data_IF_195675310240
#
_entry.id   IF_195675310240
#
_cell.length_a   1.000
_cell.length_b   1.000
_cell.length_c   1.000
_cell.angle_alpha   90.00
_cell.angle_beta   90.00
_cell.angle_gamma   90.00
#
_symmetry.space_group_name_H-M   'P 1'
#
loop_
_entity.id
_entity.type
_entity.pdbx_description
1 polymer ?
#
# COMPACT_ATOMS: atom_id res chain seq x y z
N UNK A 1 -61.60 -83.42 -46.37
CA UNK A 1 -61.22 -82.84 -45.42
C UNK A 1 -59.77 -81.64 -46.55
N UNK A 2 -60.06 -80.34 -46.83
CA UNK A 2 -59.25 -79.91 -47.65
C UNK A 2 -57.60 -79.26 -47.06
N UNK A 3 -56.49 -79.64 -47.30
CA UNK A 3 -55.09 -79.33 -47.09
C UNK A 3 -54.94 -78.54 -47.61
N UNK A 4 -54.62 -76.71 -46.61
CA UNK A 4 -54.50 -75.36 -47.34
C UNK A 4 -52.94 -75.29 -46.96
N UNK A 5 -52.71 -74.17 -48.23
CA UNK A 5 -51.04 -74.48 -47.97
C UNK A 5 -50.69 -73.79 -46.83
N UNK A 6 -49.41 -73.90 -46.75
CA UNK A 6 -48.47 -72.97 -45.93
C UNK A 6 -48.49 -71.84 -46.37
N UNK A 7 -48.50 -70.70 -46.47
CA UNK A 7 -47.66 -68.95 -47.18
C UNK A 7 -46.58 -69.09 -46.05
N UNK A 8 -45.31 -68.76 -47.13
CA UNK A 8 -44.11 -68.81 -46.76
C UNK A 8 -44.11 -67.56 -46.30
N UNK A 9 -43.54 -66.90 -45.44
CA UNK A 9 -42.93 -66.02 -44.86
C UNK A 9 -41.80 -64.86 -46.27
N UNK A 10 -42.69 -63.64 -46.81
CA UNK A 10 -41.93 -62.81 -47.30
C UNK A 10 -40.72 -62.77 -47.14
N UNK A 11 -39.61 -63.09 -47.52
CA UNK A 11 -38.17 -62.82 -47.33
C UNK A 11 -38.38 -61.04 -47.47
N UNK A 12 -38.12 -60.34 -46.87
CA UNK A 12 -37.49 -59.10 -46.68
C UNK A 12 -36.21 -58.73 -47.16
N UNK A 13 -36.33 -58.31 -48.56
CA UNK A 13 -34.67 -58.11 -48.80
C UNK A 13 -33.84 -56.84 -48.35
N UNK A 14 -32.45 -57.51 -47.83
CA UNK A 14 -31.79 -56.81 -46.22
C UNK A 14 -31.26 -55.25 -47.62
N UNK A 15 -31.77 -55.03 -48.41
CA UNK A 15 -31.76 -53.52 -49.07
C UNK A 15 -32.56 -53.00 -48.88
N UNK A 16 -34.05 -53.15 -48.82
CA UNK A 16 -35.11 -52.68 -48.10
C UNK A 16 -35.12 -52.07 -46.80
N UNK A 17 -34.77 -52.95 -46.09
CA UNK A 17 -34.23 -52.81 -44.64
C UNK A 17 -33.33 -51.65 -43.93
N UNK A 18 -32.27 -51.75 -44.56
CA UNK A 18 -31.48 -51.04 -45.21
C UNK A 18 -31.48 -49.32 -45.04
N UNK A 19 -32.58 -49.36 -46.22
CA UNK A 19 -32.94 -48.26 -46.57
C UNK A 19 -34.56 -47.46 -45.59
N UNK A 20 -34.78 -48.14 -45.18
CA UNK A 20 -36.13 -47.92 -44.05
C UNK A 20 -35.63 -47.01 -43.30
N UNK A 21 -34.52 -48.03 -42.23
CA UNK A 21 -34.11 -47.23 -41.07
C UNK A 21 -32.82 -46.27 -41.51
N UNK A 22 -32.53 -46.02 -42.86
CA UNK A 22 -31.68 -44.64 -42.98
C UNK A 22 -32.08 -43.36 -42.91
N UNK A 23 -33.47 -43.65 -43.58
CA UNK A 23 -34.08 -42.07 -43.80
C UNK A 23 -34.21 -41.29 -42.44
N UNK A 24 -35.29 -42.58 -41.54
CA UNK A 24 -35.66 -41.81 -40.54
C UNK A 24 -34.37 -41.32 -39.43
N UNK A 25 -33.26 -42.09 -39.50
CA UNK A 25 -31.93 -41.58 -38.87
C UNK A 25 -31.26 -40.39 -39.61
N UNK A 26 -31.32 -40.19 -40.55
CA UNK A 26 -31.05 -38.88 -41.01
C UNK A 26 -32.00 -38.09 -40.61
N UNK A 27 -33.46 -37.97 -41.17
CA UNK A 27 -33.87 -36.84 -40.13
C UNK A 27 -33.74 -36.36 -38.92
N UNK A 28 -33.72 -37.89 -37.95
CA UNK A 28 -33.38 -37.23 -36.43
C UNK A 28 -32.20 -36.55 -36.42
N UNK A 29 -31.05 -36.89 -37.32
CA UNK A 29 -29.74 -35.80 -36.74
C UNK A 29 -29.79 -34.75 -37.57
N UNK A 30 -31.02 -34.38 -38.84
CA UNK A 30 -30.62 -33.45 -39.03
C UNK A 30 -31.40 -32.37 -38.44
N UNK A 31 -32.61 -32.74 -37.84
CA UNK A 31 -33.41 -32.17 -36.86
C UNK A 31 -32.71 -31.85 -35.61
N UNK A 32 -31.29 -32.84 -34.66
CA UNK A 32 -30.91 -31.95 -34.08
C UNK A 32 -29.62 -31.21 -34.23
N UNK A 33 -28.88 -31.76 -35.64
CA UNK A 33 -28.28 -30.12 -35.56
C UNK A 33 -29.18 -28.95 -35.98
N UNK A 34 -30.50 -29.07 -36.13
CA UNK A 34 -31.21 -27.85 -36.88
C UNK A 34 -31.87 -27.06 -35.75
N UNK A 35 -31.72 -27.94 -34.29
CA UNK A 35 -32.13 -27.38 -32.82
C UNK A 35 -30.79 -27.18 -32.52
N UNK A 36 -29.46 -27.92 -32.53
CA UNK A 36 -28.66 -27.72 -31.16
C UNK A 36 -28.18 -26.01 -31.50
N UNK A 37 -27.76 -26.06 -33.35
CA UNK A 37 -26.93 -25.12 -33.54
C UNK A 37 -27.91 -24.06 -33.43
N UNK A 38 -29.01 -23.60 -33.41
CA UNK A 38 -29.76 -22.09 -33.11
C UNK A 38 -29.78 -21.48 -31.70
N UNK A 39 -29.84 -22.72 -30.84
CA UNK A 39 -29.74 -22.63 -29.35
C UNK A 39 -28.59 -22.70 -29.05
N UNK A 40 -27.68 -23.16 -29.26
CA UNK A 40 -26.00 -22.58 -29.41
C UNK A 40 -25.74 -21.07 -29.22
N UNK A 41 -26.17 -21.32 -30.62
CA UNK A 41 -25.77 -19.68 -31.04
C UNK A 41 -26.62 -18.23 -30.39
N UNK A 42 -28.40 -18.80 -30.10
CA UNK A 42 -29.00 -17.47 -29.07
C UNK A 42 -28.87 -18.06 -27.72
N UNK A 43 -27.83 -18.78 -26.64
CA UNK A 43 -27.57 -19.05 -25.80
C UNK A 43 -26.13 -18.24 -25.91
N UNK A 44 -25.40 -17.91 -26.82
CA UNK A 44 -23.99 -17.47 -27.15
C UNK A 44 -24.25 -15.71 -26.93
N UNK A 45 -25.55 -15.71 -27.87
CA UNK A 45 -25.73 -14.34 -27.85
C UNK A 45 -27.07 -13.38 -26.94
N UNK A 46 -27.69 -14.42 -26.09
CA UNK A 46 -28.13 -14.11 -25.13
C UNK A 46 -26.84 -13.95 -23.30
N UNK A 47 -26.25 -14.61 -23.61
CA UNK A 47 -25.12 -14.88 -22.36
C UNK A 47 -24.48 -13.39 -22.49
N UNK A 48 -24.76 -12.69 -21.50
CA UNK A 48 -24.24 -11.42 -21.37
C UNK A 48 -22.26 -12.38 -21.23
N UNK A 49 -21.79 -11.16 -21.78
CA UNK A 49 -20.12 -12.07 -21.70
C UNK A 49 -19.85 -11.97 -19.91
N UNK A 50 -18.84 -13.44 -19.48
CA UNK A 50 -18.87 -13.14 -18.43
C UNK A 50 -17.93 -11.84 -17.84
N UNK A 51 -17.76 -11.13 -17.20
CA UNK A 51 -17.03 -10.08 -16.47
C UNK A 51 -15.86 -10.72 -16.13
N UNK A 52 -14.90 -10.66 -16.74
CA UNK A 52 -13.52 -11.06 -16.22
C UNK A 52 -13.21 -10.58 -14.41
N UNK A 53 -12.94 -11.96 -14.23
CA UNK A 53 -12.53 -12.03 -12.72
C UNK A 53 -11.55 -11.20 -12.24
N UNK A 54 -11.65 -10.23 -11.21
CA UNK A 54 -10.50 -9.08 -10.97
C UNK A 54 -9.24 -10.04 -10.20
N UNK A 55 -8.12 -9.21 -11.11
CA UNK A 55 -6.75 -9.70 -10.98
C UNK A 55 -6.70 -10.41 -9.62
N UNK A 56 -6.29 -11.63 -9.41
CA UNK A 56 -5.63 -11.79 -8.00
C UNK A 56 -4.89 -10.63 -7.47
N UNK A 57 -4.61 -10.52 -6.12
CA UNK A 57 -3.57 -9.62 -5.86
C UNK A 57 -2.38 -10.10 -5.64
N UNK A 58 -2.00 -11.17 -5.84
CA UNK A 58 -0.42 -11.73 -6.43
C UNK A 58 -0.26 -11.03 -7.61
N UNK A 59 -0.86 -11.46 -8.86
CA UNK A 59 -1.32 -10.79 -10.16
C UNK A 59 -0.84 -8.89 -10.40
N UNK A 60 -1.31 -8.74 -9.66
CA UNK A 60 -1.24 -7.14 -9.57
C UNK A 60 0.08 -6.62 -9.12
N UNK A 61 0.44 -7.30 -8.28
CA UNK A 61 1.48 -6.76 -7.13
C UNK A 61 2.70 -7.25 -8.26
N UNK A 62 2.48 -8.60 -8.67
CA UNK A 62 3.80 -8.62 -10.11
C UNK A 62 3.53 -8.05 -11.40
N UNK A 63 2.66 -6.97 -11.19
CA UNK A 63 2.71 -5.86 -12.45
C UNK A 63 3.26 -4.72 -11.74
N UNK A 64 3.16 -4.46 -10.61
CA UNK A 64 3.45 -3.62 -9.86
C UNK A 64 5.17 -3.50 -9.48
N UNK A 65 5.66 -4.85 -9.54
CA UNK A 65 7.01 -5.04 -9.85
C UNK A 65 7.73 -4.98 -11.18
N UNK A 66 7.04 -5.50 -11.74
CA UNK A 66 7.40 -4.96 -13.52
C UNK A 66 7.42 -3.70 -13.71
N UNK A 67 6.66 -3.12 -13.38
CA UNK A 67 6.29 -1.43 -13.97
C UNK A 67 7.81 -1.07 -13.03
N UNK A 68 7.90 -0.99 -12.00
CA UNK A 68 8.83 -0.50 -11.02
C UNK A 68 10.33 -1.01 -11.16
N UNK A 69 10.76 -1.68 -12.10
CA UNK A 69 11.85 -2.13 -12.63
C UNK A 69 13.02 -1.34 -12.90
N UNK A 70 12.02 -0.17 -13.77
CA UNK A 70 12.79 0.83 -14.66
C UNK A 70 12.24 2.31 -14.39
N UNK A 71 13.10 3.18 -13.91
CA UNK A 71 12.72 4.19 -13.50
C UNK A 71 12.27 4.70 -14.04
N UNK A 72 11.57 5.54 -14.88
CA UNK A 72 11.05 6.13 -16.16
C UNK A 72 10.67 7.56 -16.02
N UNK A 73 11.27 8.58 -16.75
CA UNK A 73 11.30 9.67 -16.68
C UNK A 73 9.89 10.15 -16.19
N UNK A 74 8.56 9.62 -16.66
CA UNK A 74 6.97 10.32 -16.68
C UNK A 74 6.74 10.01 -15.52
N UNK A 75 7.47 8.59 -14.75
CA UNK A 75 7.43 8.38 -13.20
C UNK A 75 7.89 9.26 -12.07
N UNK A 76 8.91 10.07 -12.83
CA UNK A 76 8.96 11.38 -11.49
C UNK A 76 8.02 12.42 -11.61
N UNK A 77 7.86 12.26 -9.78
CA UNK A 77 6.68 13.48 -9.31
C UNK A 77 6.16 14.07 -10.25
N UNK A 78 7.42 15.28 -10.29
CA UNK A 78 7.35 16.40 -11.55
C UNK A 78 7.31 15.90 -12.78
N UNK A 79 7.11 14.72 -13.50
CA UNK A 79 6.75 14.41 -15.03
C UNK A 79 5.34 13.88 -15.20
N UNK A 80 4.63 13.34 -13.84
CA UNK A 80 3.86 12.86 -13.41
C UNK A 80 2.49 13.56 -13.88
N UNK A 81 1.49 13.56 -14.32
CA UNK A 81 0.35 14.40 -14.72
C UNK A 81 -0.86 13.70 -14.42
N UNK A 82 -1.80 14.61 -12.30
CA UNK A 82 -1.41 15.93 -12.07
C UNK A 82 0.29 15.65 -11.45
N UNK A 83 1.24 16.79 -11.92
CA UNK A 83 2.47 16.57 -10.82
C UNK A 83 2.46 16.04 -9.62
N UNK A 84 3.24 15.44 -8.75
CA UNK A 84 2.87 14.98 -7.40
C UNK A 84 4.36 15.33 -6.88
N UNK A 85 3.71 15.96 -5.53
CA UNK A 85 4.44 16.60 -4.63
C UNK A 85 5.60 15.54 -3.18
N UNK A 86 6.90 15.15 -3.19
CA UNK A 86 7.58 14.61 -2.01
C UNK A 86 7.46 15.23 -1.62
N UNK A 87 6.80 15.06 0.10
CA UNK A 87 7.40 16.17 1.47
C UNK A 87 9.14 15.65 1.93
N UNK A 88 9.31 17.16 1.82
CA UNK A 88 10.62 17.48 2.71
C UNK A 88 10.69 18.02 3.87
N UNK A 89 12.10 17.06 3.81
CA UNK A 89 12.21 17.76 5.65
C UNK A 89 13.25 18.72 6.09
N UNK A 90 12.77 20.02 5.07
CA UNK A 90 13.05 21.48 5.39
C UNK A 90 12.35 22.03 6.75
N UNK A 91 12.91 22.78 7.18
CA UNK A 91 12.73 23.81 8.41
C UNK A 91 11.14 24.43 8.04
N UNK A 92 11.10 24.90 7.06
CA UNK A 92 9.95 25.16 6.29
C UNK A 92 8.73 24.77 5.74
N UNK A 93 9.20 23.05 5.49
CA UNK A 93 8.38 22.01 5.21
C UNK A 93 6.52 21.99 5.61
N UNK A 94 5.68 22.32 5.40
CA UNK A 94 4.56 21.87 5.50
C UNK A 94 3.98 20.34 5.54
N UNK A 95 4.45 19.52 5.23
CA UNK A 95 4.99 18.42 5.03
C UNK A 95 5.02 17.33 5.94
N UNK A 96 5.30 18.03 7.19
CA UNK A 96 6.15 17.03 8.29
C UNK A 96 6.04 18.21 9.82
N UNK A 97 5.62 17.37 10.71
CA UNK A 97 5.62 18.48 12.00
C UNK A 97 6.97 18.67 12.42
N UNK A 98 7.90 19.87 12.76
CA UNK A 98 9.01 19.70 13.98
C UNK A 98 8.21 20.08 15.26
N UNK A 99 9.37 19.46 15.94
CA UNK A 99 9.47 19.60 17.90
C UNK A 99 10.69 21.12 17.67
N UNK A 100 10.39 21.41 18.98
CA UNK A 100 11.41 22.66 19.64
C UNK A 100 12.60 22.43 19.37
N UNK A 101 13.34 21.16 19.45
CA UNK A 101 14.77 21.11 18.77
C UNK A 101 15.29 20.59 17.31
N UNK A 102 14.00 20.81 16.68
CA UNK A 102 14.19 20.43 15.31
C UNK A 102 14.16 19.35 14.13
N UNK A 103 13.68 18.25 15.68
CA UNK A 103 13.03 16.84 15.01
C UNK A 103 12.22 16.93 14.28
N UNK A 104 12.02 16.23 13.32
CA UNK A 104 10.58 15.66 12.42
C UNK A 104 9.59 14.38 12.97
N UNK A 105 8.71 14.54 12.84
CA UNK A 105 7.63 13.62 13.40
C UNK A 105 7.12 12.65 11.88
N UNK A 106 7.62 11.32 12.18
CA UNK A 106 7.48 10.36 11.14
C UNK A 106 7.09 9.23 11.50
N UNK A 107 6.33 8.30 10.65
CA UNK A 107 5.86 6.76 11.32
C UNK A 107 6.63 5.67 10.37
N UNK A 108 6.45 4.28 11.07
CA UNK A 108 6.57 3.30 10.24
C UNK A 108 5.65 2.22 10.55
N UNK A 109 5.05 1.40 9.87
CA UNK A 109 4.00 -0.04 9.75
C UNK A 109 5.31 -0.99 10.08
N UNK A 110 4.77 -1.63 10.80
CA UNK A 110 5.87 -2.82 11.59
C UNK A 110 4.94 -4.25 12.14
N UNK A 111 5.92 -5.01 12.29
CA UNK A 111 5.32 -6.54 13.02
C UNK A 111 6.16 -6.59 14.56
N UNK A 112 6.62 -5.43 15.07
CA UNK A 112 8.01 -6.01 16.19
C UNK A 112 7.65 -4.49 17.09
N UNK A 113 6.22 -4.76 17.83
CA UNK A 113 5.97 -3.33 18.47
C UNK A 113 6.61 -3.40 20.03
N UNK A 114 7.57 -4.82 20.40
CA UNK A 114 8.16 -4.58 21.75
C UNK A 114 9.86 -3.98 21.51
N UNK A 115 9.60 -3.55 20.26
CA UNK A 115 11.26 -2.88 20.21
C UNK A 115 11.15 -1.35 19.95
N UNK A 116 10.01 -0.71 20.14
CA UNK A 116 9.51 0.54 19.52
C UNK A 116 8.15 0.80 20.95
N UNK A 117 9.10 1.18 22.24
CA UNK A 117 8.15 1.38 23.40
C UNK A 117 7.97 2.91 23.19
N UNK A 118 6.97 3.34 23.83
CA UNK A 118 6.30 4.95 23.89
C UNK A 118 7.09 5.17 25.10
N UNK A 119 7.92 6.39 24.71
CA UNK A 119 8.44 7.29 25.81
C UNK A 119 10.18 6.72 25.48
N UNK A 120 10.49 5.84 25.19
CA UNK A 120 11.73 5.59 24.84
C UNK A 120 12.75 6.27 24.06
N UNK A 121 13.88 6.43 24.31
CA UNK A 121 14.70 6.17 22.80
C UNK A 121 15.14 5.00 22.63
N UNK A 122 15.13 4.88 21.22
CA UNK A 122 15.39 3.57 20.78
C UNK A 122 16.83 3.77 19.74
N UNK A 123 17.99 3.00 19.85
CA UNK A 123 18.59 3.04 18.88
C UNK A 123 18.67 1.76 17.96
N UNK A 124 18.58 2.43 16.33
CA UNK A 124 18.30 1.27 15.37
C UNK A 124 18.93 0.10 15.44
N UNK A 125 19.20 -0.92 15.87
CA UNK A 125 20.60 -1.72 16.24
C UNK A 125 19.85 -3.07 15.18
N UNK A 126 19.11 -2.76 14.23
CA UNK A 126 18.93 -3.98 13.43
C UNK A 126 18.75 -3.22 11.67
N UNK A 127 19.29 -2.64 11.46
CA UNK A 127 19.14 -2.13 9.77
C UNK A 127 18.45 -0.73 10.15
N UNK A 128 17.89 -0.28 8.52
CA UNK A 128 17.39 0.99 8.66
C UNK A 128 16.08 0.93 8.49
N UNK A 129 14.84 1.75 8.62
CA UNK A 129 13.94 1.78 9.17
C UNK A 129 13.36 2.59 8.11
N UNK A 130 12.34 2.22 7.05
CA UNK A 130 11.60 2.75 5.99
C UNK A 130 10.33 3.79 6.94
N UNK A 131 10.48 4.92 6.10
CA UNK A 131 9.37 5.77 7.69
C UNK A 131 8.63 6.63 6.47
N UNK A 132 7.43 7.26 7.04
CA UNK A 132 6.65 8.52 6.30
C UNK A 132 6.48 8.98 6.71
N UNK A 133 5.94 10.39 6.53
CA UNK A 133 5.45 11.68 7.41
C UNK A 133 3.60 11.14 7.85
N UNK A 134 4.05 11.57 9.28
CA UNK A 134 2.67 11.11 9.88
C UNK A 134 1.54 12.52 9.30
N UNK A 135 1.77 13.70 8.73
CA UNK A 135 0.87 14.51 8.68
C UNK A 135 0.47 14.23 6.90
N UNK A 136 1.09 13.59 5.65
CA UNK A 136 1.31 13.37 4.99
C UNK A 136 0.31 12.13 4.80
N UNK A 137 0.18 10.98 5.39
CA UNK A 137 -0.58 9.48 5.78
C UNK A 137 -1.99 10.07 6.00
N UNK A 138 -1.86 11.15 7.23
CA UNK A 138 -2.91 11.32 7.50
C UNK A 138 -4.02 12.13 6.84
N UNK A 139 -3.28 13.01 6.46
CA UNK A 139 -3.98 13.81 5.50
C UNK A 139 -4.39 13.11 3.91
N UNK A 140 -3.68 12.06 3.58
CA UNK A 140 -4.29 11.14 2.84
C UNK A 140 -5.31 10.33 3.13
N UNK A 141 -5.43 9.62 4.36
CA UNK A 141 -6.43 8.72 4.89
C UNK A 141 -7.59 9.61 5.07
N UNK A 142 -7.82 10.85 5.75
CA UNK A 142 -8.87 11.67 5.42
C UNK A 142 -9.85 11.90 4.20
N UNK A 143 -8.88 11.85 3.42
CA UNK A 143 -9.68 12.37 1.91
C UNK A 143 -10.81 10.94 1.62
N UNK A 144 -11.85 11.46 1.28
CA UNK A 144 -13.23 10.46 1.05
C UNK A 144 -13.06 9.24 0.40
N UNK A 145 -12.39 9.56 -0.38
CA UNK A 145 -12.24 8.57 -1.54
C UNK A 145 -10.97 7.92 -1.26
N UNK A 146 -10.39 7.95 -0.53
CA UNK A 146 -8.92 7.14 0.15
C UNK A 146 -9.45 6.55 0.93
N UNK A 147 -9.97 7.14 1.94
CA UNK A 147 -10.71 6.30 3.23
C UNK A 147 -11.83 5.19 2.95
N UNK A 148 -12.70 5.12 1.84
CA UNK A 148 -13.72 4.44 1.44
C UNK A 148 -13.07 3.07 0.43
N UNK A 149 -12.03 2.77 0.33
CA UNK A 149 -11.05 1.85 0.07
C UNK A 149 -10.56 1.11 1.21
N UNK A 150 -10.88 2.01 2.39
CA UNK A 150 -10.34 0.74 3.83
C UNK A 150 -11.76 0.01 4.01
N UNK A 151 -11.87 -1.32 4.50
CA UNK A 151 -13.31 -1.96 4.89
C UNK A 151 -12.45 -2.98 6.09
N UNK A 152 -13.43 -3.24 6.85
CA UNK A 152 -12.97 -4.45 7.99
C UNK A 152 -11.68 -5.47 7.40
N UNK A 153 -12.28 -5.98 6.57
CA UNK A 153 -11.77 -6.86 5.65
C UNK A 153 -10.07 -7.16 5.28
N UNK A 154 -10.03 -5.90 4.64
CA UNK A 154 -8.99 -5.40 3.74
C UNK A 154 -7.87 -4.30 4.59
N UNK A 155 -8.09 -3.81 5.30
CA UNK A 155 -7.28 -2.90 6.00
C UNK A 155 -5.70 -3.09 5.87
N UNK A 156 -5.68 -4.49 5.95
CA UNK A 156 -3.84 -4.61 5.79
C UNK A 156 -3.21 -4.96 4.61
N UNK A 157 -4.14 -5.76 3.56
CA UNK A 157 -3.88 -5.46 2.16
C UNK A 157 -4.27 -3.86 1.86
N UNK A 158 -5.03 -3.36 1.75
CA UNK A 158 -4.65 -1.67 1.49
C UNK A 158 -3.64 -1.07 1.68
N UNK A 159 -3.41 -1.01 3.06
CA UNK A 159 -1.64 -0.42 3.63
C UNK A 159 -0.60 -0.98 2.98
N UNK A 160 -0.69 -2.68 2.49
CA UNK A 160 0.41 -3.12 1.83
C UNK A 160 0.41 -2.55 0.19
N UNK A 161 -0.88 -1.98 -0.17
CA UNK A 161 -1.22 -1.41 -1.52
C UNK A 161 -0.45 -0.09 -1.35
N UNK A 162 -0.71 0.66 -0.29
CA UNK A 162 -0.12 1.97 0.03
C UNK A 162 1.19 2.21 -0.40
N UNK A 163 1.82 1.44 0.57
CA UNK A 163 3.17 1.41 1.11
C UNK A 163 3.97 0.31 -0.08
N UNK A 164 3.63 -0.24 -1.00
CA UNK A 164 4.29 -0.66 -2.37
C UNK A 164 4.84 -2.14 -1.07
N UNK A 165 4.11 -2.81 -0.17
CA UNK A 165 4.46 -3.99 0.30
C UNK A 165 3.86 -5.31 -0.62
N UNK A 166 4.46 -6.44 -0.58
CA UNK A 166 4.00 -7.11 -0.68
C UNK A 166 2.52 -7.83 -0.37
N UNK A 167 1.52 -8.58 -0.78
CA UNK A 167 0.01 -8.87 -0.22
C UNK A 167 0.26 -10.72 0.74
N UNK A 168 1.38 -9.90 1.83
CA UNK A 168 1.52 -10.81 2.83
C UNK A 168 -0.19 -10.97 4.37
N UNK A 169 -0.16 -12.58 3.79
CA UNK A 169 -1.28 -12.94 4.58
C UNK A 169 -1.16 -13.95 5.93
N UNK A 170 -0.11 -14.04 5.83
CA UNK A 170 0.64 -15.06 6.94
C UNK A 170 0.42 -14.17 8.27
N UNK A 171 0.01 -14.37 9.00
CA UNK A 171 -0.25 -13.81 10.58
C UNK A 171 0.94 -13.50 11.01
N UNK A 172 2.39 -14.27 11.03
CA UNK A 172 3.60 -14.25 11.15
C UNK A 172 4.67 -13.21 10.79
N UNK A 173 4.20 -12.92 9.32
CA UNK A 173 4.43 -12.22 8.53
C UNK A 173 4.05 -10.73 8.19
N UNK A 174 2.60 -10.46 8.72
CA UNK A 174 2.46 -9.13 8.67
C UNK A 174 2.96 -8.02 9.33
N UNK A 175 2.57 -6.80 9.34
CA UNK A 175 3.14 -5.67 9.76
C UNK A 175 1.71 -5.34 10.54
N UNK A 176 1.45 -5.07 11.98
CA UNK A 176 0.23 -4.46 13.38
C UNK A 176 0.35 -3.90 13.55
N UNK A 177 1.28 -3.31 13.52
CA UNK A 177 1.58 -2.18 14.31
C UNK A 177 2.54 -0.93 13.55
N UNK A 178 1.51 0.73 14.20
CA UNK A 178 2.01 1.84 13.16
C UNK A 178 3.16 1.96 15.07
N UNK A 179 4.25 2.83 14.53
CA UNK A 179 5.21 3.62 15.52
C UNK A 179 5.22 5.04 15.11
N UNK A 180 5.10 6.12 15.57
CA UNK A 180 5.66 7.23 15.42
C UNK A 180 6.38 7.93 16.56
N UNK A 181 7.35 8.56 15.89
CA UNK A 181 8.36 8.52 16.40
C UNK A 181 8.95 9.95 16.35
N UNK A 182 10.16 10.91 16.82
CA UNK A 182 10.65 12.06 16.73
C UNK A 182 12.20 11.31 16.17
N UNK A 183 12.79 12.27 14.99
CA UNK A 183 13.66 11.86 14.57
C UNK A 183 14.92 13.15 13.74
N UNK A 184 15.92 13.22 14.01
CA UNK A 184 16.68 14.48 13.34
C UNK A 184 16.89 14.18 12.17
N UNK A 185 16.44 14.93 11.30
CA UNK A 185 16.17 15.18 10.18
C UNK A 185 17.82 14.57 9.12
N UNK A 186 19.11 15.24 9.67
CA UNK A 186 20.06 14.54 9.05
C UNK A 186 20.51 13.10 9.42
N UNK A 187 19.40 12.30 10.37
CA UNK A 187 19.38 11.14 10.22
C UNK A 187 18.81 10.14 9.34
N UNK A 188 18.06 10.88 8.47
CA UNK A 188 17.35 10.66 7.59
C UNK A 188 17.79 10.69 6.02
N UNK A 189 17.68 9.65 5.16
CA UNK A 189 17.78 10.09 3.69
C UNK A 189 16.43 9.46 2.91
N UNK A 190 16.26 10.21 1.66
CA UNK A 190 15.01 9.65 0.86
C UNK A 190 15.70 7.99 0.12
N UNK A 191 15.23 7.38 0.17
CA UNK A 191 15.54 5.87 -0.19
C UNK A 191 15.51 6.12 -2.31
N UNK A 192 16.15 7.14 -2.45
CA UNK A 192 16.05 7.83 -4.16
C UNK A 192 17.03 7.98 -4.98
N UNK A 193 17.50 8.05 -6.04
CA UNK A 193 18.45 8.19 -6.96
C UNK A 193 18.99 10.07 -6.12
N UNK A 194 18.02 10.73 -5.53
CA UNK A 194 18.62 11.47 -4.76
C UNK A 194 18.46 11.52 -3.60
N UNK A 195 19.28 11.20 -2.46
CA UNK A 195 18.99 10.93 -1.21
C UNK A 195 19.00 12.31 -0.57
N UNK A 196 18.92 13.54 -0.71
CA UNK A 196 18.69 14.77 -0.48
C UNK A 196 17.19 14.82 0.08
N UNK A 197 16.78 14.65 1.35
CA UNK A 197 15.22 15.22 2.23
C UNK A 197 14.99 16.38 2.34
N UNK A 198 15.73 17.68 1.91
CA UNK A 198 15.54 18.82 1.85
C UNK A 198 14.40 19.70 0.80
N UNK A 199 14.69 19.02 -0.29
CA UNK A 199 13.78 19.00 -1.47
C UNK A 199 13.05 17.69 -1.95
N UNK A 200 12.33 18.64 -2.84
CA UNK A 200 11.02 17.66 -3.48
C UNK A 200 12.09 17.34 -4.78
N UNK A 201 12.74 17.60 -5.26
CA UNK A 201 13.63 17.69 -6.70
C UNK A 201 13.78 16.06 -7.31
N UNK A 202 13.65 15.63 -7.42
CA UNK A 202 13.91 14.06 -7.92
C UNK A 202 14.28 13.79 -9.52
N UNK A 203 15.29 12.51 -9.37
CA UNK A 203 15.94 12.26 -10.70
C UNK A 203 15.51 11.29 -11.13
N UNK A 204 16.05 10.27 -12.39
CA UNK A 204 15.68 8.64 -11.97
C UNK A 204 17.13 7.89 -12.27
N UNK A 205 18.36 8.72 -12.25
CA UNK A 205 20.04 8.43 -12.45
C UNK A 205 20.79 9.09 -11.31
N UNK A 206 21.48 8.57 -10.75
CA UNK A 206 22.83 9.43 -9.99
C UNK A 206 23.44 10.98 -10.62
N UNK A 207 23.15 11.65 -9.06
CA UNK A 207 23.87 13.35 -10.32
C UNK A 207 25.79 12.51 -9.53
N UNK A 208 25.35 11.85 -8.15
CA UNK A 208 27.20 11.70 -7.61
C UNK A 208 27.45 10.08 -7.52
N UNK A 209 28.42 10.13 -8.20
CA UNK A 209 29.18 8.06 -7.99
C UNK A 209 29.67 7.47 -7.62
N UNK A 210 30.11 6.47 -7.66
CA UNK A 210 29.96 5.21 -6.69
C UNK A 210 30.99 5.32 -5.52
N UNK A 211 31.57 6.31 -5.00
CA UNK A 211 32.52 6.45 -3.73
C UNK A 211 31.35 6.92 -2.34
N UNK A 212 30.33 6.91 -2.76
CA UNK A 212 28.85 7.40 -1.67
C UNK A 212 28.57 5.74 -0.91
N UNK A 213 28.88 6.18 0.62
CA UNK A 213 28.07 4.56 0.68
C UNK A 213 26.47 4.57 0.72
N UNK A 214 25.78 5.54 0.28
CA UNK A 214 24.23 5.51 -0.21
C UNK A 214 24.05 4.91 -1.19
N UNK A 215 25.15 4.94 -2.31
CA UNK A 215 25.42 4.26 -3.52
C UNK A 215 24.82 2.66 -3.71
N UNK A 216 26.78 2.52 -2.16
CA UNK A 216 26.38 1.04 -2.31
C UNK A 216 25.21 0.48 -1.62
N UNK A 217 24.32 0.72 -0.32
CA UNK A 217 23.53 1.13 0.09
C UNK A 217 22.51 0.90 -1.09
N UNK A 218 22.12 1.46 -1.90
CA UNK A 218 21.11 1.82 -2.67
C UNK A 218 21.18 0.84 -3.87
N UNK A 219 22.17 0.39 -4.32
CA UNK A 219 22.23 -0.81 -5.46
C UNK A 219 22.11 -2.22 -4.92
N UNK A 220 22.78 -2.28 -3.91
CA UNK A 220 22.62 -3.64 -3.13
C UNK A 220 20.89 -4.08 -2.30
N UNK A 221 20.37 -2.64 -1.98
CA UNK A 221 19.09 -2.98 -2.03
C UNK A 221 17.87 -3.03 -3.18
N UNK A 222 18.68 -2.91 -4.19
CA UNK A 222 17.74 -2.89 -5.61
C UNK A 222 17.88 -4.14 -5.83
N UNK A 223 19.03 -4.85 -5.94
CA UNK A 223 19.30 -6.26 -6.34
C UNK A 223 18.46 -6.84 -5.47
N UNK A 224 18.49 -6.97 -4.29
CA UNK A 224 17.32 -7.11 -3.05
C UNK A 224 16.06 -7.11 -2.90
N UNK A 225 15.77 -5.73 -3.47
CA UNK A 225 14.23 -5.97 -3.38
C UNK A 225 13.83 -6.55 -5.11
N UNK A 226 14.27 -6.40 -5.81
CA UNK A 226 14.02 -7.05 -7.28
C UNK A 226 14.24 -8.52 -7.58
N UNK A 227 15.73 -9.00 -7.30
CA UNK A 227 15.76 -9.99 -7.37
C UNK A 227 15.60 -11.52 -6.11
N UNK A 228 15.53 -11.04 -4.52
CA UNK A 228 15.12 -11.38 -3.36
C UNK A 228 13.82 -11.55 -2.71
N UNK A 229 13.31 -10.42 -2.79
CA UNK A 229 12.40 -9.90 -1.75
C UNK A 229 10.79 -9.70 -2.66
N UNK A 230 11.13 -9.36 -4.06
CA UNK A 230 10.29 -9.70 -4.77
C UNK A 230 9.78 -7.70 -5.14
N UNK A 231 9.67 -6.82 -4.45
CA UNK A 231 9.31 -5.82 -4.00
C UNK A 231 9.31 -4.22 -4.78
N UNK A 232 8.15 -4.20 -5.05
CA UNK A 232 7.82 -2.74 -5.85
C UNK A 232 8.33 -1.74 -5.48
N UNK A 233 9.52 -1.47 -6.01
CA UNK A 233 10.40 -0.33 -4.99
C UNK A 233 10.91 0.75 -5.90
N UNK A 234 10.45 2.25 -6.06
CA UNK A 234 10.21 3.36 -6.82
C UNK A 234 11.62 3.55 -7.10
N UNK A 235 12.68 3.53 -6.63
CA UNK A 235 13.67 4.75 -6.15
C UNK A 235 13.54 5.89 -6.83
N UNK A 236 12.42 6.41 -6.48
CA UNK A 236 12.31 7.65 -6.77
C UNK A 236 11.50 8.61 -5.44
N UNK A 237 11.60 8.08 -4.13
CA UNK A 237 11.01 8.84 -2.84
C UNK A 237 9.83 8.48 -2.76
N UNK A 238 9.07 7.99 -3.45
CA UNK A 238 7.51 7.16 -3.17
C UNK A 238 7.53 5.96 -2.93
N UNK A 239 6.18 5.42 -2.06
CA UNK A 239 6.06 4.08 -2.38
C UNK A 239 5.17 3.88 -3.70
N UNK A 240 5.19 2.98 -4.26
CA UNK A 240 3.94 2.85 -5.20
C UNK A 240 2.85 1.85 -4.80
N UNK A 241 1.68 2.65 -4.79
CA UNK A 241 0.31 2.40 -4.95
C UNK A 241 -0.12 1.33 -6.05
N UNK A 242 -0.30 -0.13 -5.51
CA UNK A 242 -0.78 -0.78 -6.52
C UNK A 242 -2.34 -1.18 -6.38
N UNK A 243 -2.89 -0.62 -5.57
CA UNK A 243 -4.37 -0.54 -5.11
C UNK A 243 -4.80 -0.38 -7.02
N UNK A 244 -6.23 -1.26 -7.07
CA UNK A 244 -6.49 -1.37 -8.76
C UNK A 244 -7.82 0.02 -8.65
N UNK A 245 -6.84 0.88 -9.37
CA UNK A 245 -7.76 1.96 -9.97
C UNK A 245 -8.35 1.76 -11.43
N UNK A 246 -9.52 2.75 -11.61
CA UNK A 246 -10.49 2.40 -12.81
C UNK A 246 -8.67 3.62 -13.78
N UNK A 247 -8.50 3.14 -15.08
CA UNK A 247 -7.08 3.62 -15.47
C UNK A 247 -8.76 3.67 -16.99
N UNK A 248 -8.58 5.01 -17.65
CA UNK A 248 -9.01 5.42 -19.08
C UNK A 248 -7.68 4.73 -19.40
N UNK A 249 -7.89 3.87 -20.40
CA UNK A 249 -6.52 3.29 -21.49
C UNK A 249 -6.01 3.88 -22.68
N UNK A 250 -6.82 5.28 -23.04
CA UNK A 250 -6.41 6.46 -23.65
C UNK A 250 -5.43 7.24 -22.87
N UNK A 251 -5.60 7.42 -21.65
CA UNK A 251 -4.57 7.91 -20.76
C UNK A 251 -3.48 8.15 -20.99
N UNK A 252 -2.27 9.14 -21.03
CA UNK A 252 -0.54 8.93 -20.85
C UNK A 252 -0.23 8.77 -20.19
N UNK A 253 1.08 8.20 -20.23
CA UNK A 253 1.34 7.34 -18.74
C UNK A 253 2.09 8.51 -18.02
N UNK A 254 2.40 9.40 -17.79
CA UNK A 254 2.57 10.31 -16.49
C UNK A 254 0.81 10.31 -16.04
N UNK A 255 -0.10 10.43 -16.69
CA UNK A 255 -1.30 10.20 -16.05
C UNK A 255 -1.61 9.15 -15.21
N UNK A 256 -0.86 8.04 -15.89
CA UNK A 256 -1.09 6.55 -15.68
C UNK A 256 -0.15 6.32 -14.27
N UNK A 257 0.81 7.06 -14.12
CA UNK A 257 1.87 7.23 -13.01
C UNK A 257 1.31 7.79 -11.96
N UNK A 258 0.46 9.05 -11.99
CA UNK A 258 -0.14 9.35 -11.41
C UNK A 258 -1.15 8.90 -10.13
N UNK A 259 -1.44 7.87 -10.72
CA UNK A 259 -2.31 6.36 -10.08
C UNK A 259 -1.66 5.78 -9.19
N UNK A 260 -0.51 5.73 -9.15
CA UNK A 260 0.45 4.86 -8.31
C UNK A 260 1.19 5.73 -7.42
N UNK A 261 1.33 6.97 -7.51
CA UNK A 261 1.56 7.61 -6.18
C UNK A 261 1.35 7.37 -4.55
N UNK A 262 2.10 6.48 -3.81
CA UNK A 262 1.72 6.27 -2.93
C UNK A 262 1.79 7.63 -1.92
N UNK A 263 2.51 7.28 -0.96
CA UNK A 263 3.37 7.89 -0.23
C UNK A 263 5.07 8.91 -0.60
N UNK A 264 5.58 10.02 0.36
CA UNK A 264 6.89 10.15 0.18
C UNK A 264 7.42 8.88 1.01
N UNK A 265 8.24 8.47 0.70
CA UNK A 265 9.23 7.24 1.51
C UNK A 265 10.32 8.18 1.93
N UNK A 266 10.81 7.77 3.27
CA UNK A 266 12.41 8.28 4.08
C UNK A 266 12.70 6.82 4.37
N UNK A 267 13.44 6.93 4.68
CA UNK A 267 14.30 5.79 5.14
C UNK A 267 15.60 6.31 6.15
N UNK A 268 15.37 6.17 7.62
CA UNK A 268 16.07 6.47 8.82
C UNK A 268 17.15 5.32 8.44
N UNK A 269 18.62 5.44 8.83
CA UNK A 269 19.65 5.37 8.67
C UNK A 269 19.70 4.14 10.10
N UNK A 270 20.65 3.14 10.03
CA UNK A 270 20.57 2.59 11.14
C UNK A 270 21.84 3.05 12.24
N UNK A 271 21.87 2.55 13.44
CA UNK A 271 22.52 3.12 14.41
C UNK A 271 22.13 4.35 15.13
N UNK A 272 20.91 5.26 14.19
CA UNK A 272 21.05 6.35 14.63
C UNK A 272 19.69 6.76 15.98
N UNK A 273 19.14 7.19 16.74
CA UNK A 273 18.44 7.20 18.00
C UNK A 273 17.25 7.87 16.99
N UNK A 274 16.27 7.11 17.42
CA UNK A 274 14.46 7.64 17.43
C UNK A 274 14.08 7.60 18.79
N UNK A 275 13.54 8.66 18.92
CA UNK A 275 12.73 9.04 20.39
C UNK A 275 10.95 8.91 20.15
N UNK A 276 10.81 7.40 20.59
CA UNK A 276 9.26 6.92 20.60
C UNK A 276 8.04 7.79 21.14
N UNK A 277 7.18 8.26 20.06
CA UNK A 277 5.84 9.26 20.79
C UNK A 277 4.81 7.84 21.16
N UNK A 278 4.96 6.89 20.16
CA UNK A 278 3.44 5.80 20.51
C UNK A 278 3.78 4.86 19.50
N UNK A 279 3.21 3.89 19.87
CA UNK A 279 3.29 2.56 19.18
C UNK A 279 1.94 2.15 19.76
N UNK A 280 0.80 2.05 18.32
CA UNK A 280 -0.46 1.43 18.14
C UNK A 280 -0.58 0.38 17.39
N UNK A 281 -1.67 -0.59 17.61
CA UNK A 281 -1.77 -1.25 16.75
C UNK A 281 -2.58 -0.87 15.44
N UNK A 282 -1.99 -1.51 14.53
CA UNK A 282 -3.17 -0.69 12.93
C UNK A 282 -4.21 -0.39 13.66
N UNK A 283 -5.51 -0.59 14.03
CA UNK A 283 -6.90 -0.75 14.04
C UNK A 283 -6.90 0.78 15.04
N UNK A 284 -5.90 1.14 15.88
CA UNK A 284 -6.03 2.24 16.54
C UNK A 284 -5.54 3.59 16.38
N UNK A 285 -4.20 3.12 15.57
CA UNK A 285 -3.49 4.25 14.78
C UNK A 285 -4.35 4.85 13.89
N UNK A 286 -5.15 4.07 13.08
CA UNK A 286 -6.02 4.67 11.77
C UNK A 286 -7.48 5.00 12.44
N UNK A 287 -7.86 5.16 13.46
CA UNK A 287 -9.05 5.68 13.96
C UNK A 287 -8.44 6.59 15.03
N UNK A 288 -7.42 7.24 15.18
CA UNK A 288 -7.04 8.38 15.89
C UNK A 288 -6.78 9.28 14.87
N UNK A 289 -6.07 8.56 13.40
CA UNK A 289 -6.28 9.56 12.57
C UNK A 289 -7.24 9.59 11.82
N UNK A 290 -8.37 8.71 12.17
CA UNK A 290 -9.74 9.80 11.73
C UNK A 290 -10.30 11.04 12.59
N UNK A 291 -10.10 10.43 13.46
CA UNK A 291 -10.52 11.65 14.75
C UNK A 291 -9.98 12.84 15.07
N UNK A 292 -9.12 13.20 14.44
CA UNK A 292 -7.76 14.12 14.44
C UNK A 292 -7.45 14.38 16.23
N UNK A 293 -7.43 13.22 16.45
CA UNK A 293 -6.66 13.48 17.63
C UNK A 293 -5.41 13.14 18.24
N UNK A 294 -4.75 14.50 18.76
CA UNK A 294 -3.35 14.16 19.02
C UNK A 294 -2.80 13.02 19.09
N UNK A 295 -1.91 12.74 18.04
CA UNK A 295 -0.98 11.37 18.51
C UNK A 295 -0.04 11.82 19.53
N UNK A 296 0.56 12.99 19.82
CA UNK A 296 1.08 13.74 20.48
C UNK A 296 0.28 13.94 21.99
N UNK A 297 1.08 13.22 23.00
CA UNK A 297 0.52 12.85 24.27
C UNK A 297 1.02 15.15 24.99
N UNK A 298 -0.11 15.43 25.30
CA UNK A 298 0.71 16.65 25.82
C UNK A 298 1.84 16.19 27.30
N UNK A 299 3.20 16.27 27.14
CA UNK A 299 3.82 16.21 28.12
C UNK A 299 4.75 17.24 28.01
N UNK A 300 4.24 18.85 27.95
CA UNK A 300 5.16 19.69 27.78
C UNK A 300 4.54 20.96 28.92
N UNK A 301 4.34 20.15 30.19
CA UNK A 301 3.93 21.07 31.16
C UNK A 301 4.88 22.50 31.51
N UNK A 302 4.87 23.43 31.16
CA UNK A 302 5.57 24.69 31.51
C UNK A 302 5.17 24.90 33.00
N UNK A 303 6.34 24.89 33.86
CA UNK A 303 6.10 24.98 35.13
C UNK A 303 5.76 26.25 35.09
N UNK A 304 4.54 27.00 35.43
CA UNK A 304 4.49 28.52 35.65
C UNK A 304 4.93 29.45 37.36
N UNK A 305 5.60 30.29 36.97
CA UNK A 305 6.34 30.99 38.04
C UNK A 305 5.46 31.75 38.57
N UNK A 306 5.12 30.55 39.56
CA UNK A 306 3.66 31.24 40.84
C UNK A 306 4.81 32.19 41.67
N UNK A 307 5.04 33.11 40.97
CA UNK A 307 5.42 34.50 42.08
C UNK A 307 4.28 34.77 43.18
N UNK A 308 4.28 34.12 44.15
CA UNK A 308 2.93 34.07 45.15
C UNK A 308 3.87 35.27 45.73
N UNK A 309 3.69 36.94 45.75
CA UNK A 309 3.80 37.73 46.78
C UNK A 309 2.82 37.44 48.03
N UNK A 310 2.82 36.99 48.77
CA UNK A 310 2.40 37.09 50.25
C UNK A 310 3.28 37.70 51.33
N UNK A 311 2.59 39.05 51.95
CA UNK A 311 3.42 39.80 53.10
C UNK A 311 1.97 38.54 54.50
N UNK A 312 3.55 37.82 54.95
CA UNK A 312 2.85 38.09 56.57
C UNK A 312 3.94 39.08 57.46
N UNK A 313 3.73 40.01 58.31
CA UNK A 313 3.24 40.42 59.49
C UNK A 313 4.24 40.29 60.45
N UNK A 314 4.55 40.99 61.18
CA UNK A 314 4.43 41.33 62.88
C UNK A 314 5.15 40.13 63.47
N UNK A 315 6.81 40.15 63.87
CA UNK A 315 7.24 39.59 64.95
C UNK A 315 7.20 41.05 65.97
N UNK A 316 6.19 40.64 66.86
CA UNK A 316 6.42 41.81 68.28
C UNK A 316 7.24 40.38 69.03
N UNK A 317 7.83 40.45 69.80
CA UNK A 317 8.63 39.91 71.02
C UNK A 317 9.26 40.27 71.91
N UNK A 318 8.69 41.21 72.94
CA UNK A 318 9.14 41.89 73.99
C UNK A 318 10.53 41.25 74.68
N UNK A 319 11.85 41.70 74.91
CA UNK A 319 12.83 41.26 75.33
C UNK A 319 13.11 42.61 76.40
N UNK A 320 12.53 42.93 77.35
CA UNK A 320 12.41 43.64 78.55
C UNK A 320 13.77 43.03 79.62
N UNK A 321 14.92 43.84 80.21
CA UNK A 321 15.58 43.65 81.20
C UNK A 321 16.41 42.45 81.29
N UNK A 322 17.66 42.75 81.79
CA UNK A 322 18.31 43.49 82.51
C UNK A 322 20.07 44.04 82.68
N UNK A 323 20.34 44.80 82.90
CA UNK A 323 21.90 45.73 83.71
C UNK A 323 22.66 45.93 82.66
#
# INVERSE_FOLDING_TARGET
MSDRPRRQPQKLTARRVLFQWRFPVIIVLILIVLCCIPVGVVVRLLSKPEEPEPPHSDEMYQQAVYDTLLAEPHELPSGMNPPKALVTLAPDSTGVEHDGNGRVLLCTWHRNPGTYKEGEDVTLSYGNITAYSLKELSTWYREKENNDQFGKDNTDLRLQQLLGLPPLTDPNSKNTHFTTFWVNPESVVRPAYSSDVMTSTMTNSFTTPPDDLFYDWFTANALYSYATVNQAWTRMGYTYDWYPKEVDENADNATKAALHFGLTEFLVTEKQVIHVVKTSTTSEFLQQMMADTPILSDDGSTPEEGGDDKAKDGDKNDEKNKD
#
